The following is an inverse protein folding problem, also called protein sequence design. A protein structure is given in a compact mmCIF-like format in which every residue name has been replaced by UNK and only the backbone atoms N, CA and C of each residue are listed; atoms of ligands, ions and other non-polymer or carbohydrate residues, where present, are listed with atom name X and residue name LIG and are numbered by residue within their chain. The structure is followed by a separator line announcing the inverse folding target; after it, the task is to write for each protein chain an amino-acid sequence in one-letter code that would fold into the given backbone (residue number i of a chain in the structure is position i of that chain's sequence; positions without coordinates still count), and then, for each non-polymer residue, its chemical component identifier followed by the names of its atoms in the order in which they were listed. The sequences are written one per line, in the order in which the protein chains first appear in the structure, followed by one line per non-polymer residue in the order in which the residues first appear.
data_IF_847601969345
#
_entry.id   IF_847601969345
#
_cell.length_a   1.000
_cell.length_b   1.000
_cell.length_c   1.000
_cell.angle_alpha   90.00
_cell.angle_beta   90.00
_cell.angle_gamma   90.00
#
_symmetry.space_group_name_H-M   'P 1'
#
loop_
_entity.id
_entity.type
_entity.pdbx_description
1 polymer ?
#
# COMPACT_ATOMS: atom_id res chain seq x y z
N UNK A 1 26.76 -54.49 -33.08
CA UNK A 1 26.02 -54.29 -31.98
C UNK A 1 26.03 -52.98 -32.43
N UNK A 2 25.05 -51.99 -33.07
CA UNK A 2 24.84 -50.91 -33.23
C UNK A 2 24.03 -50.16 -32.62
N UNK A 3 24.20 -48.77 -31.59
CA UNK A 3 23.48 -47.77 -30.22
C UNK A 3 22.84 -46.77 -31.38
N UNK A 4 21.95 -47.22 -31.75
CA UNK A 4 21.00 -45.48 -32.02
C UNK A 4 20.38 -44.51 -30.75
N UNK A 5 21.37 -43.81 -30.62
CA UNK A 5 21.52 -42.98 -29.57
C UNK A 5 20.31 -41.77 -30.24
N UNK A 6 18.61 -41.88 -29.68
CA UNK A 6 17.66 -40.82 -30.12
C UNK A 6 17.69 -40.14 -29.04
N UNK A 7 18.45 -38.42 -29.75
CA UNK A 7 18.30 -37.29 -28.96
C UNK A 7 16.87 -36.81 -29.03
N UNK A 8 16.07 -37.15 -27.57
CA UNK A 8 15.16 -36.17 -27.22
C UNK A 8 14.66 -34.92 -27.48
N UNK A 9 13.78 -34.05 -28.35
CA UNK A 9 13.55 -32.90 -28.63
C UNK A 9 13.34 -32.33 -27.01
N UNK A 10 13.00 -32.92 -26.11
CA UNK A 10 12.79 -32.33 -24.91
C UNK A 10 14.26 -31.47 -24.79
N UNK A 11 15.27 -31.66 -24.62
CA UNK A 11 16.60 -31.15 -23.93
C UNK A 11 16.45 -29.78 -24.47
N UNK A 12 16.30 -29.36 -25.91
CA UNK A 12 16.13 -27.90 -26.21
C UNK A 12 15.17 -27.36 -26.11
N UNK A 13 14.25 -27.70 -25.69
CA UNK A 13 13.43 -26.93 -25.12
C UNK A 13 13.22 -26.24 -23.66
N UNK A 14 14.01 -27.11 -23.00
CA UNK A 14 14.29 -26.46 -21.54
C UNK A 14 15.10 -25.98 -21.30
N UNK A 15 16.62 -25.39 -22.64
CA UNK A 15 17.16 -24.59 -22.41
C UNK A 15 16.51 -23.57 -22.73
N UNK A 16 15.97 -22.94 -23.89
CA UNK A 16 15.25 -22.12 -23.89
C UNK A 16 14.55 -21.21 -22.61
N UNK A 17 13.90 -21.98 -21.93
CA UNK A 17 12.97 -21.68 -20.83
C UNK A 17 14.39 -20.36 -19.94
N UNK A 18 15.15 -21.15 -19.88
CA UNK A 18 16.54 -20.53 -18.70
C UNK A 18 17.21 -19.45 -19.38
N UNK A 19 17.53 -19.51 -20.45
CA UNK A 19 18.15 -18.19 -21.29
C UNK A 19 17.25 -17.09 -21.36
N UNK A 20 16.10 -17.55 -21.45
CA UNK A 20 14.81 -16.05 -21.63
C UNK A 20 14.66 -15.35 -20.29
N UNK A 21 15.05 -15.57 -18.78
CA UNK A 21 14.53 -15.26 -17.48
C UNK A 21 15.73 -13.75 -17.57
N UNK A 22 16.82 -13.77 -18.38
CA UNK A 22 18.08 -12.83 -17.36
C UNK A 22 17.34 -11.59 -18.27
N UNK A 23 16.28 -10.86 -17.87
CA UNK A 23 15.57 -9.42 -18.32
C UNK A 23 16.98 -8.80 -17.96
N UNK A 24 17.67 -7.86 -18.81
CA UNK A 24 18.57 -6.73 -18.42
C UNK A 24 18.02 -5.77 -17.46
N UNK A 25 18.43 -5.67 -16.13
CA UNK A 25 18.15 -4.91 -15.35
C UNK A 25 18.47 -2.96 -15.74
N UNK A 26 17.11 -3.13 -16.29
CA UNK A 26 16.60 -1.65 -16.63
C UNK A 26 16.92 -0.36 -15.13
N UNK A 27 18.14 -0.10 -15.02
CA UNK A 27 17.82 0.89 -13.72
C UNK A 27 16.55 1.74 -14.00
N UNK A 28 15.93 2.37 -12.49
CA UNK A 28 14.53 3.23 -13.28
C UNK A 28 15.43 4.48 -13.35
N UNK A 29 14.36 5.35 -14.65
CA UNK A 29 14.70 6.56 -14.00
C UNK A 29 15.09 7.56 -13.34
N UNK A 30 16.01 8.16 -13.13
CA UNK A 30 16.07 9.11 -11.73
C UNK A 30 14.99 9.80 -12.09
N UNK A 31 13.86 10.04 -10.85
CA UNK A 31 12.62 11.09 -11.35
C UNK A 31 12.96 12.18 -9.79
N UNK A 32 12.99 13.69 -10.74
CA UNK A 32 13.72 14.55 -9.77
C UNK A 32 12.12 14.57 -8.27
N UNK A 33 11.84 14.95 -7.05
CA UNK A 33 11.49 15.08 -5.80
C UNK A 33 10.76 16.02 -6.56
N UNK A 34 9.16 16.68 -6.51
CA UNK A 34 8.76 17.43 -6.78
C UNK A 34 9.02 19.03 -5.91
N UNK A 35 8.76 20.20 -6.41
CA UNK A 35 9.30 21.01 -6.17
C UNK A 35 8.23 21.73 -4.82
N UNK A 36 6.66 21.13 -4.83
CA UNK A 36 5.63 21.22 -3.60
C UNK A 36 5.58 19.42 -3.05
N UNK A 37 4.63 19.75 -2.30
CA UNK A 37 4.23 18.33 -1.59
C UNK A 37 3.10 18.31 -2.20
N UNK A 38 2.96 16.74 -2.47
CA UNK A 38 1.43 16.52 -3.35
C UNK A 38 0.33 16.69 -2.20
N UNK A 39 -0.52 16.61 -2.93
CA UNK A 39 -1.89 16.31 -1.83
C UNK A 39 -1.36 14.91 -1.83
N UNK A 40 -2.10 14.55 -0.36
CA UNK A 40 -1.83 13.08 0.01
C UNK A 40 -3.24 12.88 -0.35
N UNK A 41 -3.07 11.22 -1.05
CA UNK A 41 -4.13 10.25 -1.21
C UNK A 41 -4.85 9.78 -0.35
N UNK A 42 -4.21 9.50 0.85
CA UNK A 42 -4.54 8.40 2.13
C UNK A 42 -3.92 9.30 3.37
N UNK A 43 -4.60 9.92 4.38
CA UNK A 43 -4.48 10.26 5.68
C UNK A 43 -3.91 8.90 6.75
N UNK A 44 -3.04 9.20 7.31
CA UNK A 44 -2.58 7.90 8.58
C UNK A 44 -1.78 8.93 9.28
N UNK A 45 -1.35 8.42 10.70
CA UNK A 45 -0.74 8.73 11.84
C UNK A 45 0.60 10.01 11.50
N UNK A 46 0.78 9.83 11.16
CA UNK A 46 2.41 10.45 10.94
C UNK A 46 1.85 12.07 9.86
N UNK A 47 0.79 11.89 9.53
CA UNK A 47 -0.12 13.12 8.27
C UNK A 47 -0.49 13.82 9.36
N UNK A 48 -1.56 13.22 10.29
CA UNK A 48 -2.63 14.05 11.04
C UNK A 48 -3.93 12.98 10.00
N UNK A 49 -4.99 13.31 10.90
CA UNK A 49 -6.83 13.30 10.38
C UNK A 49 -7.04 13.97 9.55
N UNK A 50 -7.48 13.87 7.68
CA UNK A 50 -8.32 14.73 7.25
C UNK A 50 -9.51 14.09 7.35
N UNK A 51 -10.18 15.72 7.71
CA UNK A 51 -11.72 15.85 7.74
C UNK A 51 -12.48 15.53 6.77
N UNK A 52 -12.41 15.13 5.64
CA UNK A 52 -12.91 14.41 3.98
C UNK A 52 -12.77 13.15 4.50
N UNK A 53 -11.85 12.58 4.93
CA UNK A 53 -11.62 11.21 4.74
C UNK A 53 -12.14 10.51 5.65
N UNK A 54 -13.11 9.47 5.34
CA UNK A 54 -13.83 8.40 5.67
C UNK A 54 -12.55 7.42 5.80
N UNK A 55 -12.81 6.45 7.02
CA UNK A 55 -11.99 5.38 7.64
C UNK A 55 -11.94 4.23 5.93
N UNK A 56 -10.59 3.64 5.96
CA UNK A 56 -10.59 2.75 4.75
C UNK A 56 -11.42 1.68 4.95
N UNK A 57 -11.54 1.26 6.20
CA UNK A 57 -12.09 -0.01 6.52
C UNK A 57 -13.28 -0.07 5.97
N UNK A 58 -14.07 1.32 5.84
CA UNK A 58 -15.48 1.68 5.21
C UNK A 58 -15.49 1.77 4.15
N UNK A 59 -14.23 1.46 3.23
CA UNK A 59 -14.24 1.62 1.91
C UNK A 59 -13.55 3.03 1.63
N UNK A 60 -12.93 4.07 2.41
CA UNK A 60 -12.22 5.46 2.71
C UNK A 60 -10.69 5.59 2.33
N UNK A 61 -10.39 6.57 2.96
CA UNK A 61 -9.03 6.59 2.75
C UNK A 61 -8.02 7.04 3.93
N UNK A 62 -8.61 7.03 5.04
CA UNK A 62 -8.25 7.42 6.49
C UNK A 62 -8.01 5.96 6.93
N UNK A 63 -6.27 5.74 7.19
CA UNK A 63 -5.77 5.16 7.76
C UNK A 63 -5.11 5.08 8.84
N UNK A 64 -5.38 5.90 9.85
CA UNK A 64 -5.41 6.45 11.27
C UNK A 64 -5.42 5.84 12.15
N UNK A 65 -4.87 5.18 12.81
CA UNK A 65 -4.99 4.37 14.13
C UNK A 65 -6.45 4.63 14.50
N UNK A 66 -6.99 3.70 14.30
CA UNK A 66 -8.56 3.77 15.42
C UNK A 66 -8.71 3.60 16.95
N UNK A 67 -8.10 4.94 17.16
CA UNK A 67 -8.03 4.70 18.67
C UNK A 67 -9.24 5.59 18.99
N UNK A 68 -9.61 5.64 20.48
CA UNK A 68 -11.10 6.64 20.83
C UNK A 68 -10.99 7.58 19.87
N UNK A 69 -10.04 8.91 20.03
CA UNK A 69 -9.73 10.21 19.97
C UNK A 69 -10.25 10.30 18.23
N UNK A 70 -9.61 9.22 17.58
CA UNK A 70 -9.92 9.18 16.14
C UNK A 70 -11.51 8.67 15.20
N UNK A 71 -11.95 7.54 16.38
CA UNK A 71 -13.19 7.75 16.33
C UNK A 71 -14.57 8.96 16.93
N UNK A 72 -14.00 9.67 17.83
CA UNK A 72 -14.64 10.71 17.67
C UNK A 72 -14.76 12.07 16.67
N UNK A 73 -12.87 11.95 15.95
CA UNK A 73 -13.07 12.90 15.22
C UNK A 73 -13.63 12.36 13.49
N UNK A 74 -13.71 10.94 13.62
CA UNK A 74 -14.80 10.49 12.38
C UNK A 74 -16.45 10.73 12.60
N UNK A 75 -16.84 10.52 13.82
CA UNK A 75 -18.29 10.95 14.37
C UNK A 75 -18.17 12.61 13.81
N UNK A 76 -17.54 13.42 14.45
CA UNK A 76 -17.43 14.72 14.45
C UNK A 76 -17.77 15.32 12.64
N UNK A 77 -16.99 14.57 11.90
CA UNK A 77 -16.76 15.32 10.85
C UNK A 77 -17.80 14.16 10.06
N UNK A 78 -18.53 13.58 10.44
CA UNK A 78 -19.63 12.77 9.78
C UNK A 78 -19.51 11.97 8.71
N UNK A 79 -18.06 11.69 8.99
CA UNK A 79 -17.47 10.29 7.89
C UNK A 79 -17.50 9.17 8.18
N UNK A 80 -18.42 8.67 9.63
CA UNK A 80 -18.60 7.42 9.89
C UNK A 80 -20.30 7.66 10.41
N UNK A 81 -21.42 6.61 10.36
CA UNK A 81 -22.78 6.81 10.92
C UNK A 81 -23.16 7.18 12.67
N UNK A 82 -23.71 7.99 12.81
CA UNK A 82 -23.83 8.86 14.19
C UNK A 82 -24.11 7.25 15.50
N UNK A 83 -24.80 6.64 14.73
CA UNK A 83 -25.07 5.20 16.01
C UNK A 83 -23.92 4.37 15.68
N UNK A 84 -23.07 4.87 14.96
CA UNK A 84 -21.50 3.84 15.00
C UNK A 84 -21.32 3.60 16.92
N UNK A 85 -20.44 2.47 17.38
CA UNK A 85 -20.18 2.50 18.37
C UNK A 85 -18.99 1.98 18.39
N UNK A 86 -18.05 2.73 19.59
CA UNK A 86 -16.39 2.60 19.13
C UNK A 86 -16.38 1.01 19.10
N UNK A 87 -16.72 0.19 20.09
CA UNK A 87 -16.54 -1.10 19.78
C UNK A 87 -17.06 -2.21 18.58
N UNK A 88 -18.00 -1.51 18.22
CA UNK A 88 -18.56 -1.86 16.18
C UNK A 88 -17.58 -1.38 15.80
N UNK A 89 -16.92 0.01 15.92
CA UNK A 89 -15.73 0.27 15.05
C UNK A 89 -14.70 -0.66 15.17
N UNK A 90 -13.97 -0.77 16.06
CA UNK A 90 -12.70 -1.31 16.26
C UNK A 90 -13.43 -2.86 16.09
N UNK A 91 -14.09 -3.51 16.16
CA UNK A 91 -14.29 -5.11 15.39
C UNK A 91 -14.58 -4.82 13.54
N UNK A 92 -14.88 -4.33 12.93
CA UNK A 92 -14.77 -3.79 11.64
C UNK A 92 -13.42 -3.50 11.13
N UNK A 93 -12.29 -3.45 11.98
CA UNK A 93 -10.84 -4.15 11.82
C UNK A 93 -10.37 -5.79 11.53
N UNK A 94 -10.37 -6.06 13.62
CA UNK A 94 -10.36 -7.39 13.83
C UNK A 94 -11.02 -8.23 12.54
N UNK A 95 -12.25 -8.01 12.55
CA UNK A 95 -12.77 -9.12 11.44
C UNK A 95 -12.06 -9.24 10.17
N UNK A 96 -11.51 -8.12 9.75
CA UNK A 96 -10.72 -7.78 8.84
C UNK A 96 -9.08 -8.40 8.84
N UNK A 97 -8.61 -8.72 10.02
CA UNK A 97 -7.65 -9.15 10.35
C UNK A 97 -6.88 -8.11 10.09
N UNK A 98 -6.98 -6.61 9.97
CA UNK A 98 -5.92 -5.82 10.01
C UNK A 98 -5.52 -5.39 11.27
N UNK A 99 -4.21 -5.20 11.55
CA UNK A 99 -3.57 -4.92 12.20
C UNK A 99 -2.82 -3.28 12.20
N UNK A 100 -2.81 -2.89 13.41
CA UNK A 100 -2.66 -1.20 13.64
C UNK A 100 -1.91 -0.86 14.43
N UNK A 101 -1.30 0.42 14.25
CA UNK A 101 -0.53 0.89 15.48
C UNK A 101 -0.51 0.54 17.21
N UNK A 102 -1.66 -0.16 17.31
CA UNK A 102 -1.98 -0.50 19.09
C UNK A 102 -1.35 -1.87 19.03
N UNK A 103 -1.47 -2.95 17.78
CA UNK A 103 -1.06 -4.10 17.88
C UNK A 103 0.54 -4.07 18.06
N UNK A 104 0.74 -3.34 16.88
CA UNK A 104 2.54 -3.43 16.85
C UNK A 104 3.18 -1.69 15.98
N UNK A 105 4.28 -1.12 16.05
CA UNK A 105 4.51 -0.44 15.66
C UNK A 105 5.61 -0.13 14.93
N UNK A 106 6.82 0.75 14.44
CA UNK A 106 7.74 0.65 13.89
C UNK A 106 8.35 -0.53 12.64
N UNK A 107 7.40 -1.61 12.27
CA UNK A 107 7.94 -2.33 11.19
C UNK A 107 8.09 -1.78 10.04
N UNK A 108 7.94 -0.66 9.19
CA UNK A 108 8.28 -0.09 8.00
C UNK A 108 7.33 -0.79 7.10
N UNK A 109 6.40 -1.12 7.74
CA UNK A 109 4.80 -2.15 6.81
C UNK A 109 5.80 -3.38 6.00
N UNK A 110 6.44 -3.76 6.22
CA UNK A 110 7.38 -5.00 6.38
C UNK A 110 7.35 -6.30 6.83
N UNK A 111 6.78 -5.99 8.16
CA UNK A 111 6.05 -7.05 8.76
C UNK A 111 5.28 -8.10 8.38
N UNK A 112 5.14 -9.64 9.44
CA UNK A 112 4.48 -10.77 9.10
C UNK A 112 2.85 -10.61 8.80
N UNK A 113 2.70 -9.28 8.37
CA UNK A 113 1.16 -8.91 8.34
C UNK A 113 1.36 -8.01 7.11
N UNK A 114 2.73 -7.71 6.53
CA UNK A 114 2.80 -6.47 5.46
C UNK A 114 2.33 -7.40 4.09
N UNK A 115 1.97 -6.31 3.39
CA UNK A 115 2.11 -5.16 2.59
C UNK A 115 1.30 -4.63 3.55
N UNK A 116 1.00 -3.78 3.78
CA UNK A 116 0.58 -2.07 4.28
C UNK A 116 -1.06 -2.50 3.31
N UNK A 117 -2.04 -2.43 4.27
CA UNK A 117 -3.60 -2.36 3.53
C UNK A 117 -4.29 -2.01 2.89
N UNK A 118 -3.16 -0.58 2.00
CA UNK A 118 -3.17 0.36 1.13
C UNK A 118 -2.87 -0.43 -0.46
N UNK A 119 -2.01 -1.56 -0.19
CA UNK A 119 -1.41 -2.35 -1.20
C UNK A 119 -1.91 -3.62 -1.24
N UNK A 120 -3.12 -3.78 -0.54
CA UNK A 120 -3.82 -5.56 -0.63
C UNK A 120 -3.34 -6.34 1.07
N UNK A 121 -2.42 -5.92 1.98
CA UNK A 121 -2.01 -6.37 2.66
C UNK A 121 -2.92 -6.06 4.38
N UNK A 122 -2.58 -7.14 5.24
CA UNK A 122 -3.21 -6.76 6.88
C UNK A 122 -2.56 -6.02 7.77
N UNK A 123 -1.24 -5.20 7.30
CA UNK A 123 -0.53 -3.59 8.08
C UNK A 123 -1.31 -2.68 7.46
N UNK A 124 -1.65 -2.19 8.99
CA UNK A 124 -2.34 -0.76 8.94
C UNK A 124 -1.14 0.05 10.02
N UNK A 125 -0.11 -0.31 10.52
CA UNK A 125 1.15 0.21 10.96
C UNK A 125 1.46 1.65 10.48
N UNK A 126 1.73 2.93 11.01
CA UNK A 126 2.02 4.55 10.13
C UNK A 126 3.87 3.57 9.59
N UNK A 127 3.33 4.81 8.61
CA UNK A 127 4.64 4.33 7.78
C UNK A 127 5.54 5.59 8.26
N UNK A 128 7.09 4.95 8.16
CA UNK A 128 8.04 6.15 8.63
C UNK A 128 8.27 7.05 7.72
N UNK A 129 8.50 8.56 7.98
CA UNK A 129 8.30 9.61 7.14
C UNK A 129 9.79 9.33 6.49
N UNK A 130 9.68 9.97 5.18
CA UNK A 130 10.81 9.31 4.32
C UNK A 130 11.51 8.48 3.93
N UNK A 131 10.65 7.32 3.75
CA UNK A 131 11.33 5.69 3.59
C UNK A 131 9.82 5.81 2.39
N UNK A 132 10.47 5.24 1.77
CA UNK A 132 9.68 4.66 -0.30
C UNK A 132 8.00 4.12 0.51
N UNK A 133 7.91 4.02 1.77
CA UNK A 133 6.68 2.97 1.83
C UNK A 133 5.68 4.29 2.64
N UNK A 134 6.11 4.74 3.64
CA UNK A 134 5.67 6.40 3.62
C UNK A 134 5.11 6.98 2.36
N UNK A 135 6.15 7.32 0.91
CA UNK A 135 5.58 7.57 -0.03
C UNK A 135 4.24 6.65 -0.67
N UNK A 136 4.51 5.34 -1.07
CA UNK A 136 3.52 4.63 -1.46
C UNK A 136 2.53 4.83 -1.14
N UNK A 137 2.30 4.99 0.87
CA UNK A 137 1.08 4.81 1.29
C UNK A 137 0.05 6.12 1.24
N UNK A 138 0.99 7.52 1.24
CA UNK A 138 0.21 8.70 1.46
C UNK A 138 0.32 8.81 -0.07
N UNK A 139 0.71 8.51 -1.00
CA UNK A 139 1.00 9.35 -2.28
C UNK A 139 0.27 8.05 -3.30
N UNK A 140 0.52 6.91 -3.27
CA UNK A 140 0.16 6.23 -3.95
C UNK A 140 1.56 5.57 -4.65
N UNK A 141 1.39 4.06 -5.79
CA UNK A 141 2.31 4.30 -6.15
C UNK A 141 2.87 4.66 -7.25
N UNK A 142 4.47 5.35 -6.85
CA UNK A 142 5.02 6.79 -7.88
C UNK A 142 5.46 5.82 -8.79
N UNK A 143 4.27 5.81 -10.18
CA UNK A 143 5.19 5.49 -11.22
C UNK A 143 5.78 7.23 -11.70
N UNK A 144 6.25 7.86 -10.87
CA UNK A 144 5.73 9.59 -10.95
C UNK A 144 4.99 10.28 -10.05
N UNK A 145 4.70 11.10 -9.52
CA UNK A 145 3.97 12.73 -10.16
C UNK A 145 3.96 12.55 -11.51
N UNK A 146 2.76 11.60 -12.05
CA UNK A 146 2.71 10.87 -13.41
C UNK A 146 1.65 11.80 -13.45
N UNK A 147 2.19 12.88 -14.81
CA UNK A 147 1.56 13.52 -16.17
C UNK A 147 0.27 14.24 -15.68
N UNK A 148 -1.00 13.89 -14.65
CA UNK A 148 -2.18 14.34 -15.24
C UNK A 148 -2.41 15.38 -13.90
N UNK A 149 -1.57 15.94 -13.36
CA UNK A 149 -2.25 17.83 -12.97
C UNK A 149 -1.67 18.00 -14.53
N UNK A 150 -1.00 17.19 -15.62
CA UNK A 150 -0.69 18.37 -17.02
C UNK A 150 -1.68 18.40 -17.82
N UNK A 151 -2.64 17.61 -17.68
CA UNK A 151 -3.73 16.63 -18.39
C UNK A 151 -5.50 16.79 -17.67
N UNK A 152 -5.50 17.62 -16.90
CA UNK A 152 -7.17 17.06 -15.95
C UNK A 152 -7.32 18.94 -14.95
N UNK A 153 -7.30 19.89 -15.58
CA UNK A 153 -7.91 20.62 -15.71
C UNK A 153 -7.65 21.67 -17.40
N UNK A 154 -8.52 20.75 -18.18
CA UNK A 154 -8.96 21.32 -19.57
C UNK A 154 -8.14 22.40 -19.86
#
# INVERSE_FOLDING_TARGET
MKYSIKFSGLAALLFCVFVGACQPYKPMPYVPKAGNVPNALICHDALGHSAEFKPWIMGGKCCCTPTRANFELHLKNQTIDKSMTYEKYLLLYSEKGVVTDLDHKDCGNYCKHGPHVVMGGKCMATPVVGTKMYEMVTYGPHRNLLDDQQKKTK
#
